data_IF_307075227066
#
_entry.id   IF_307075227066
#
_cell.length_a   1.000
_cell.length_b   1.000
_cell.length_c   1.000
_cell.angle_alpha   90.00
_cell.angle_beta   90.00
_cell.angle_gamma   90.00
#
_symmetry.space_group_name_H-M   'P 1'
#
loop_
_entity.id
_entity.type
_entity.pdbx_description
1 polymer ?
#
# COMPACT_ATOMS: atom_id res chain seq x y z
N UNK A 1 22.27 9.46 23.53
CA UNK A 1 20.54 9.35 24.57
C UNK A 1 19.58 9.45 23.73
N UNK A 2 18.59 8.49 23.92
CA UNK A 2 17.49 8.38 22.75
C UNK A 2 16.63 9.49 23.59
N UNK A 3 16.26 10.43 23.26
CA UNK A 3 15.39 11.30 24.07
C UNK A 3 13.98 10.88 23.75
N UNK A 4 12.96 10.59 24.70
CA UNK A 4 12.00 9.68 24.41
C UNK A 4 10.74 10.86 24.77
N UNK A 5 10.35 11.67 23.29
CA UNK A 5 9.85 12.44 23.04
C UNK A 5 8.13 11.94 24.16
N UNK A 6 7.57 12.70 24.84
CA UNK A 6 6.17 12.35 25.38
C UNK A 6 5.59 13.77 24.94
N UNK A 7 4.38 13.20 24.28
CA UNK A 7 3.18 14.05 23.65
C UNK A 7 2.62 14.57 24.73
N UNK A 8 1.87 16.15 24.97
CA UNK A 8 1.17 16.57 25.33
C UNK A 8 -0.32 17.39 24.99
N UNK A 9 -0.38 17.12 24.11
CA UNK A 9 -2.05 17.52 23.15
C UNK A 9 -1.62 16.74 21.65
N UNK A 10 -2.88 16.88 21.29
CA UNK A 10 -2.91 16.42 19.70
C UNK A 10 -1.98 17.32 18.87
N UNK A 11 -2.30 18.58 18.86
CA UNK A 11 -1.73 19.36 17.83
C UNK A 11 0.09 18.86 18.07
N UNK A 12 0.88 18.86 18.45
CA UNK A 12 1.73 17.80 18.76
C UNK A 12 2.29 17.15 17.87
N UNK A 13 1.18 16.00 17.99
CA UNK A 13 1.18 14.55 17.50
C UNK A 13 0.72 15.07 15.72
N UNK A 14 -0.20 16.01 15.28
CA UNK A 14 -0.28 16.74 13.84
C UNK A 14 1.29 17.02 13.02
N UNK A 15 1.89 18.04 14.26
CA UNK A 15 2.52 19.04 13.61
C UNK A 15 3.82 17.87 13.25
N UNK A 16 3.89 16.71 14.03
CA UNK A 16 5.12 15.45 13.78
C UNK A 16 4.26 14.44 13.21
N UNK A 17 3.48 15.19 12.59
CA UNK A 17 2.93 13.65 11.34
C UNK A 17 3.11 14.54 10.01
N UNK A 18 3.17 15.84 9.98
CA UNK A 18 3.89 15.86 8.86
C UNK A 18 5.48 16.73 8.89
N UNK A 19 5.69 16.41 10.12
CA UNK A 19 7.25 15.95 9.94
C UNK A 19 7.74 14.59 9.50
N UNK A 20 7.22 14.09 9.92
CA UNK A 20 7.12 12.39 9.19
C UNK A 20 7.44 12.54 7.96
N UNK A 21 8.26 11.98 7.22
CA UNK A 21 8.24 11.30 5.79
C UNK A 21 7.68 11.57 4.51
N UNK A 22 6.16 11.59 4.66
CA UNK A 22 5.11 11.39 4.17
C UNK A 22 4.69 10.66 5.07
N UNK A 23 3.32 9.80 4.36
CA UNK A 23 2.96 8.24 4.92
C UNK A 23 2.82 7.95 3.55
N UNK A 24 2.23 6.35 3.39
CA UNK A 24 1.76 6.08 2.44
C UNK A 24 0.53 5.31 2.71
N UNK A 25 -0.69 5.58 2.12
CA UNK A 25 -1.96 4.81 2.78
C UNK A 25 -2.47 4.08 1.74
N UNK A 26 -3.38 3.54 1.95
CA UNK A 26 -4.16 2.84 0.94
C UNK A 26 -5.76 1.72 1.77
N UNK A 27 -6.37 1.98 1.07
CA UNK A 27 -7.79 1.50 1.85
C UNK A 27 -7.90 0.22 0.98
N UNK A 28 -8.56 -0.56 2.12
CA UNK A 28 -9.13 -2.42 1.82
C UNK A 28 -10.19 -2.54 2.59
N UNK A 29 -10.98 -3.47 1.89
CA UNK A 29 -12.11 -3.92 2.57
C UNK A 29 -12.27 -4.91 3.80
N UNK A 30 -12.88 -4.51 5.05
CA UNK A 30 -12.84 -4.59 6.40
C UNK A 30 -12.85 -6.47 6.00
N UNK A 31 -11.34 -7.07 6.59
CA UNK A 31 -11.31 -8.42 6.98
C UNK A 31 -10.60 -8.68 5.61
N UNK A 32 -10.42 -8.35 4.51
CA UNK A 32 -9.23 -8.30 3.91
C UNK A 32 -8.04 -8.17 4.08
N UNK A 33 -7.24 -8.89 3.60
CA UNK A 33 -5.28 -8.43 3.81
C UNK A 33 -5.50 -7.16 3.06
N UNK A 34 -4.47 -6.39 3.43
CA UNK A 34 -4.29 -5.06 3.10
C UNK A 34 -3.30 -4.97 2.02
N UNK A 35 -2.35 -6.00 1.34
CA UNK A 35 -1.53 -6.37 0.56
C UNK A 35 -2.03 -7.60 -0.26
N UNK A 36 -2.83 -8.56 0.23
CA UNK A 36 -2.71 -9.60 -0.48
C UNK A 36 -4.33 -9.93 -1.37
N UNK A 37 -4.77 -10.25 -2.05
CA UNK A 37 -6.25 -10.56 -2.64
C UNK A 37 -6.54 -12.09 -2.70
N UNK A 38 -7.92 -12.43 -2.75
CA UNK A 38 -8.24 -13.55 -2.98
C UNK A 38 -8.11 -14.03 -3.95
N UNK A 39 -7.76 -15.22 -4.04
CA UNK A 39 -7.74 -16.23 -5.48
C UNK A 39 -9.04 -16.31 -6.76
N UNK A 40 -8.00 -15.93 -7.56
CA UNK A 40 -8.48 -15.59 -8.46
C UNK A 40 -8.24 -16.12 -10.01
N UNK A 41 -8.96 -16.78 -11.07
CA UNK A 41 -8.16 -17.54 -11.43
C UNK A 41 -7.97 -17.04 -13.24
N UNK A 42 -8.57 -16.07 -13.10
CA UNK A 42 -8.57 -15.23 -14.35
C UNK A 42 -8.87 -13.78 -14.77
N UNK A 43 -8.80 -13.34 -15.68
CA UNK A 43 -8.68 -12.02 -16.37
C UNK A 43 -7.63 -11.33 -15.60
N UNK A 44 -8.08 -10.16 -16.29
CA UNK A 44 -6.91 -9.10 -15.71
C UNK A 44 -6.49 -8.79 -14.20
N UNK A 45 -7.12 -9.18 -13.47
CA UNK A 45 -6.98 -9.25 -11.50
C UNK A 45 -6.66 -10.58 -11.40
N UNK A 46 -6.64 -11.68 -12.34
CA UNK A 46 -6.25 -13.06 -11.92
C UNK A 46 -5.30 -12.64 -11.05
N UNK A 47 -4.59 -13.42 -9.69
CA UNK A 47 -3.98 -13.77 -9.07
C UNK A 47 -2.89 -14.85 -8.80
N UNK A 48 -1.59 -14.60 -8.52
CA UNK A 48 -0.77 -15.67 -8.01
C UNK A 48 0.10 -15.47 -7.13
N UNK A 49 -0.86 -16.84 -5.80
CA UNK A 49 -0.70 -16.45 -4.59
C UNK A 49 -1.27 -15.28 -3.69
N UNK A 50 -2.32 -14.72 -4.25
CA UNK A 50 -2.56 -13.47 -3.79
C UNK A 50 -2.46 -12.19 -4.35
N UNK A 51 -1.35 -12.87 -5.17
CA UNK A 51 -0.59 -11.51 -5.73
C UNK A 51 -1.33 -10.98 -6.98
N UNK A 52 -1.87 -10.10 -7.55
CA UNK A 52 -2.60 -9.75 -8.55
C UNK A 52 -1.62 -9.44 -10.17
N UNK A 53 -1.52 -10.33 -11.11
CA UNK A 53 -0.52 -10.19 -12.03
C UNK A 53 -0.47 -8.50 -12.77
N UNK A 54 -1.35 -8.11 -12.83
CA UNK A 54 -1.70 -6.20 -12.69
C UNK A 54 -0.71 -5.71 -12.37
N UNK A 55 -0.73 -5.91 -10.95
CA UNK A 55 0.26 -5.14 -10.19
C UNK A 55 1.33 -5.08 -10.13
N UNK A 56 2.06 -6.46 -10.75
CA UNK A 56 3.73 -6.76 -10.79
C UNK A 56 4.07 -7.33 -11.85
N UNK A 57 5.55 -7.38 -12.05
CA UNK A 57 6.10 -7.98 -13.23
C UNK A 57 6.16 -9.18 -13.37
N UNK A 58 5.55 -10.57 -13.80
CA UNK A 58 5.72 -11.75 -13.68
C UNK A 58 6.24 -12.15 -14.51
N UNK A 59 7.36 -13.35 -14.90
CA UNK A 59 7.65 -14.25 -15.54
C UNK A 59 6.77 -14.78 -15.92
N UNK A 60 7.29 -15.55 -17.21
CA UNK A 60 5.99 -16.60 -17.88
C UNK A 60 5.50 -17.67 -17.29
N UNK A 61 6.53 -18.44 -16.13
CA UNK A 61 5.93 -19.63 -15.37
C UNK A 61 5.20 -19.22 -14.22
N UNK A 62 4.96 -17.61 -13.78
CA UNK A 62 4.87 -17.02 -12.79
C UNK A 62 5.20 -16.93 -11.66
N UNK A 63 6.46 -17.91 -11.53
CA UNK A 63 7.27 -18.04 -9.90
C UNK A 63 8.47 -16.74 -10.33
N UNK A 64 8.24 -15.75 -10.68
CA UNK A 64 9.43 -14.89 -10.37
C UNK A 64 8.99 -13.30 -10.75
N UNK A 65 8.79 -12.26 -9.86
CA UNK A 65 8.76 -11.30 -10.18
C UNK A 65 9.79 -10.37 -10.40
N UNK A 66 9.62 -9.76 -11.70
CA UNK A 66 10.58 -8.49 -12.06
C UNK A 66 10.76 -7.75 -11.96
N UNK A 67 11.94 -7.13 -11.57
CA UNK A 67 11.88 -5.60 -11.09
C UNK A 67 11.40 -4.45 -12.28
N UNK A 68 10.34 -3.64 -11.74
CA UNK A 68 9.74 -2.63 -12.46
C UNK A 68 9.23 -2.01 -11.80
N UNK A 69 9.57 -0.20 -11.62
CA UNK A 69 9.57 0.61 -11.19
C UNK A 69 8.16 1.05 -11.19
N UNK A 70 7.80 0.61 -12.19
CA UNK A 70 5.63 1.45 -12.32
C UNK A 70 4.93 0.28 -12.40
N UNK A 71 5.70 -1.10 -11.85
CA UNK A 71 4.43 -1.76 -11.23
C UNK A 71 4.32 -2.35 -9.88
N UNK A 72 3.61 -2.02 -8.91
CA UNK A 72 3.36 -2.41 -7.82
C UNK A 72 2.01 -2.21 -7.15
N UNK A 73 2.12 -2.16 -6.10
CA UNK A 73 1.12 -2.22 -4.98
C UNK A 73 0.63 -0.62 -4.83
N UNK A 74 -0.92 -0.31 -5.11
CA UNK A 74 -1.09 0.92 -5.19
C UNK A 74 -1.44 1.51 -3.64
N UNK A 75 -0.72 2.71 -3.52
CA UNK A 75 -0.62 3.61 -2.27
C UNK A 75 -1.01 4.97 -2.65
N UNK A 76 -1.22 5.74 -1.67
CA UNK A 76 -1.70 6.81 -1.33
C UNK A 76 -0.62 7.94 -0.33
N UNK A 77 0.19 9.04 -0.75
CA UNK A 77 0.77 9.95 -0.02
C UNK A 77 0.11 11.17 -0.26
N UNK A 78 -1.07 11.03 -0.07
CA UNK A 78 -1.93 12.89 -0.08
C UNK A 78 -3.53 12.27 0.34
N UNK A 79 -3.67 13.09 1.43
CA UNK A 79 -5.28 13.27 1.78
C UNK A 79 -6.57 12.99 0.68
N UNK A 80 -6.19 14.31 -0.48
CA UNK A 80 -7.05 13.87 -1.50
C UNK A 80 -7.32 13.01 -2.18
N UNK A 81 -5.75 12.41 -2.79
CA UNK A 81 -5.64 11.13 -3.48
C UNK A 81 -6.19 9.75 -2.55
N UNK A 82 -6.16 9.60 -1.28
CA UNK A 82 -6.72 8.74 -0.43
C UNK A 82 -7.95 8.70 -0.39
N UNK A 83 -8.79 9.88 -0.11
CA UNK A 83 -10.26 10.21 0.18
C UNK A 83 -10.88 9.27 -1.23
N UNK A 84 -10.25 9.91 -2.23
CA UNK A 84 -10.44 9.45 -4.05
C UNK A 84 -10.34 7.81 -4.49
N UNK A 85 -9.73 7.47 -3.63
CA UNK A 85 -9.30 5.91 -3.81
C UNK A 85 -10.18 4.96 -2.81
N UNK A 86 -10.30 5.77 -2.04
CA UNK A 86 -11.74 5.60 -0.94
C UNK A 86 -12.69 4.69 -1.46
N UNK A 87 -13.07 6.16 -1.75
CA UNK A 87 -14.49 6.19 -2.58
C UNK A 87 -15.03 5.22 -3.61
N UNK A 88 -13.10 4.76 -4.44
CA UNK A 88 -13.52 4.14 -5.28
C UNK A 88 -13.91 2.26 -4.85
N UNK A 89 -13.10 2.19 -3.73
CA UNK A 89 -13.21 0.52 -3.26
C UNK A 89 -14.38 0.07 -2.65
N UNK A 90 -15.04 1.36 -1.93
CA UNK A 90 -15.96 1.56 -1.02
C UNK A 90 -17.31 1.26 -2.14
N UNK A 91 -17.25 1.72 -3.66
CA UNK A 91 -18.31 1.88 -4.23
C UNK A 91 -18.52 -0.08 -4.44
N UNK A 92 -19.40 -0.68 -4.23
CA UNK A 92 -19.65 -1.92 -4.29
C UNK A 92 -19.20 -2.95 -3.25
N UNK A 93 -18.72 -2.52 -2.13
CA UNK A 93 -17.65 -3.12 -1.02
C UNK A 93 -18.51 -4.17 -0.54
N UNK A 94 -19.95 -3.86 -0.12
CA UNK A 94 -20.77 -4.51 0.37
C UNK A 94 -20.48 -4.58 2.13
N UNK A 95 -19.21 -3.89 2.66
CA UNK A 95 -18.83 -3.95 4.10
C UNK A 95 -17.89 -2.79 4.06
N UNK A 96 -17.85 -2.43 5.40
CA UNK A 96 -17.06 -1.12 5.74
C UNK A 96 -15.44 -1.01 5.09
N UNK A 97 -14.72 -0.17 4.48
CA UNK A 97 -13.65 -0.50 4.21
C UNK A 97 -12.46 0.62 4.99
N UNK A 98 -11.38 -0.26 5.72
CA UNK A 98 -10.57 0.50 6.74
C UNK A 98 -9.33 1.08 5.90
N UNK A 99 -8.59 2.15 6.24
CA UNK A 99 -7.42 2.96 5.55
C UNK A 99 -6.03 1.83 6.53
N UNK A 100 -5.02 1.49 5.88
CA UNK A 100 -3.73 1.27 6.18
C UNK A 100 -3.32 1.89 5.53
N UNK A 101 -1.99 1.81 6.78
CA UNK A 101 -0.86 3.21 6.35
C UNK A 101 0.76 2.64 7.00
N UNK A 102 1.66 3.09 6.20
CA UNK A 102 2.64 3.36 6.96
C UNK A 102 3.74 4.41 7.11
N UNK A 103 4.57 4.58 8.21
CA UNK A 103 4.82 5.44 8.57
C UNK A 103 6.34 6.11 7.81
N UNK A 104 7.20 4.91 8.21
CA UNK A 104 8.29 4.75 8.01
C UNK A 104 9.44 3.58 6.74
N UNK A 105 10.05 4.49 6.42
CA UNK A 105 11.32 3.40 5.17
C UNK A 105 12.07 2.69 6.01
N UNK A 106 11.94 2.51 6.97
CA UNK A 106 12.21 1.37 8.02
C UNK A 106 11.20 0.05 7.67
N UNK A 107 10.10 0.11 7.58
CA UNK A 107 9.00 -0.78 7.54
C UNK A 107 9.02 -1.51 6.07
N UNK A 108 9.64 -1.24 5.42
CA UNK A 108 10.11 -1.70 3.86
C UNK A 108 11.27 -2.46 3.74
N UNK A 109 10.99 -3.93 3.43
CA UNK A 109 11.99 -5.13 2.96
C UNK A 109 12.92 -4.70 2.02
N UNK A 110 14.21 -5.28 2.12
CA UNK A 110 14.78 -4.90 0.81
C UNK A 110 14.44 -5.75 -0.45
N UNK A 111 14.76 -4.60 -1.86
CA UNK A 111 14.12 -5.08 -2.75
C UNK A 111 13.29 -4.35 -3.03
N UNK A 112 12.44 -3.64 -2.35
CA UNK A 112 10.97 -3.24 -2.74
C UNK A 112 11.33 -1.19 -2.24
N UNK A 113 10.42 -0.81 -2.69
CA UNK A 113 10.46 1.07 -2.72
C UNK A 113 9.16 1.44 -3.26
N UNK A 114 8.49 2.56 -2.45
CA UNK A 114 7.83 3.29 -2.73
C UNK A 114 8.34 3.95 -3.98
N UNK A 115 7.87 4.20 -5.23
CA UNK A 115 8.06 5.11 -6.27
C UNK A 115 6.82 5.76 -6.43
N UNK A 116 6.90 7.35 -7.26
CA UNK A 116 5.68 7.76 -7.72
C UNK A 116 5.22 7.15 -9.09
N UNK A 117 4.44 7.51 -8.98
CA UNK A 117 3.27 7.07 -10.21
C UNK A 117 3.69 8.06 -11.54
N UNK A 118 4.40 7.94 -12.57
CA UNK A 118 4.62 8.66 -13.54
C UNK A 118 3.61 8.97 -14.34
N UNK A 119 2.52 8.47 -14.45
CA UNK A 119 1.81 8.40 -15.56
C UNK A 119 1.56 9.97 -15.95
N UNK A 120 1.19 10.52 -17.27
CA UNK A 120 0.32 11.40 -17.27
C UNK A 120 -1.24 11.54 -16.84
N UNK A 121 -1.48 11.74 -15.71
CA UNK A 121 -2.80 11.78 -15.64
C UNK A 121 -2.80 12.53 -14.22
N UNK A 122 -3.93 13.14 -14.00
CA UNK A 122 -4.36 14.18 -12.94
C UNK A 122 -4.68 13.16 -11.53
N UNK A 123 -4.87 11.74 -11.79
CA UNK A 123 -4.85 10.21 -10.84
C UNK A 123 -3.27 10.13 -10.14
N UNK A 124 -2.71 10.17 -11.24
CA UNK A 124 -0.84 10.30 -11.13
C UNK A 124 -0.63 11.02 -9.41
N UNK A 125 -1.26 12.16 -9.37
CA UNK A 125 -0.22 12.80 -8.43
C UNK A 125 -1.11 12.59 -6.58
N UNK A 126 0.24 12.23 -6.04
CA UNK A 126 0.04 11.41 -4.85
C UNK A 126 -0.49 10.00 -4.69
N UNK A 127 -0.31 9.42 -5.96
CA UNK A 127 -0.10 7.92 -6.06
C UNK A 127 0.85 7.10 -6.45
N UNK A 128 1.39 6.49 -5.16
CA UNK A 128 2.33 5.83 -5.17
C UNK A 128 2.40 4.15 -5.44
N UNK A 129 3.38 3.44 -5.66
CA UNK A 129 3.18 1.82 -6.13
C UNK A 129 4.43 1.56 -5.13
N UNK A 130 4.26 0.19 -4.49
CA UNK A 130 5.30 -0.78 -3.46
C UNK A 130 6.49 -1.24 -4.77
N UNK A 131 6.83 -1.08 -5.07
CA UNK A 131 7.92 -1.87 -6.61
C UNK A 131 8.58 -2.48 -5.87
N UNK A 132 8.69 -3.79 -6.82
CA UNK A 132 9.76 -4.59 -6.62
C UNK A 132 11.27 -3.58 -7.44
N UNK A 133 12.28 -3.65 -6.80
CA UNK A 133 13.88 -3.09 -7.51
C UNK A 133 14.83 -4.66 -7.62
N UNK A 134 14.57 -5.32 -7.43
CA UNK A 134 15.48 -7.24 -7.78
C UNK A 134 14.76 -8.42 -8.03
N UNK A 135 14.74 -8.76 -9.04
CA UNK A 135 14.31 -10.01 -9.46
C UNK A 135 14.25 -10.94 -7.97
N UNK A 136 13.01 -11.92 -7.77
CA UNK A 136 12.48 -12.27 -6.09
C UNK A 136 11.42 -13.57 -6.67
N UNK A 137 11.71 -14.28 -6.14
CA UNK A 137 10.20 -15.41 -6.38
C UNK A 137 9.27 -14.68 -6.10
N UNK A 138 7.82 -15.33 -6.65
CA UNK A 138 6.89 -14.64 -5.90
C UNK A 138 6.60 -15.10 -4.26
N UNK A 139 7.01 -16.14 -4.02
CA UNK A 139 6.84 -16.55 -2.90
C UNK A 139 7.32 -15.78 -1.29
N UNK A 140 8.87 -15.18 -1.86
CA UNK A 140 9.51 -13.65 -1.22
C UNK A 140 8.96 -12.66 -1.09
N UNK A 141 8.27 -12.09 -2.26
CA UNK A 141 7.13 -11.14 -2.40
C UNK A 141 5.85 -11.25 -1.52
N UNK A 142 5.41 -12.55 -1.79
CA UNK A 142 4.31 -12.63 -0.41
C UNK A 142 4.61 -12.92 1.00
N UNK A 143 5.65 -13.16 1.19
CA UNK A 143 6.48 -13.05 2.66
C UNK A 143 6.12 -11.53 3.03
N UNK A 144 6.99 -10.69 1.91
CA UNK A 144 7.39 -9.24 2.32
C UNK A 144 5.93 -8.54 2.31
N UNK A 145 5.07 -8.75 1.39
CA UNK A 145 3.78 -8.09 1.47
C UNK A 145 3.01 -8.65 3.05
N UNK A 146 3.35 -9.56 3.23
CA UNK A 146 2.59 -10.16 4.88
C UNK A 146 3.60 -8.88 5.99
N UNK A 147 4.98 -9.31 5.68
CA UNK A 147 5.92 -8.60 6.96
C UNK A 147 5.27 -6.99 6.80
N UNK A 148 5.15 -6.61 5.92
CA UNK A 148 4.65 -4.84 5.52
C UNK A 148 3.21 -4.71 6.37
N UNK A 149 2.13 -5.79 5.73
CA UNK A 149 0.89 -5.24 6.38
C UNK A 149 0.85 -5.54 7.59
N UNK A 150 1.83 -6.53 8.29
CA UNK A 150 1.96 -6.66 10.43
C UNK A 150 2.32 -5.45 10.20
N UNK A 151 3.25 -4.42 9.92
CA UNK A 151 3.28 -3.20 10.30
C UNK A 151 2.76 -2.00 10.38
N UNK A 152 1.38 -2.30 9.19
CA UNK A 152 0.54 -1.40 8.96
C UNK A 152 -0.09 -0.86 10.04
N UNK A 153 -0.28 0.21 10.25
CA UNK A 153 -1.22 1.29 10.80
C UNK A 153 -2.35 1.03 10.59
N UNK A 154 -3.62 0.63 11.54
CA UNK A 154 -5.05 0.53 10.65
C UNK A 154 -5.68 1.82 11.76
N UNK A 155 -6.75 2.73 10.25
CA UNK A 155 -7.64 3.46 10.79
C UNK A 155 -8.86 2.55 10.32
N UNK A 156 -9.35 2.34 11.44
CA UNK A 156 -10.95 1.50 11.33
C UNK A 156 -11.75 2.81 11.12
N UNK A 157 -13.07 2.19 10.75
CA UNK A 157 -14.35 3.24 10.24
C UNK A 157 -13.58 4.50 9.23
N UNK A 158 -12.70 4.06 8.47
CA UNK A 158 -12.25 5.57 7.72
C UNK A 158 -13.46 6.67 7.37
N UNK A 159 -14.34 5.92 6.47
CA UNK A 159 -15.01 6.75 6.14
C UNK A 159 -15.95 8.13 6.92
N UNK A 160 -15.85 8.11 8.21
CA UNK A 160 -16.36 9.18 8.67
C UNK A 160 -15.66 10.40 9.06
N UNK A 161 -14.05 9.79 8.86
CA UNK A 161 -13.11 10.86 8.80
C UNK A 161 -12.34 11.06 7.60
N UNK A 162 -12.85 10.47 6.34
CA UNK A 162 -12.59 11.16 4.98
C UNK A 162 -13.23 11.62 4.67
#
# INVERSE_FOLDING_TARGET
MDETKQFKCLTDLREIISELDGFYARPSVRGQHPTLYPEVSDGRYRTVCGVRVCDYTLSEDGQWVLPDDQMGLSFSSSWQHLKSAHKMVSRGAGKDVDVFWVLSRADIPKGMSFQPDRRASKSAKGHYLLTVNERMKISSLVEKLKWIADRMSVIKNAGDAL
#
